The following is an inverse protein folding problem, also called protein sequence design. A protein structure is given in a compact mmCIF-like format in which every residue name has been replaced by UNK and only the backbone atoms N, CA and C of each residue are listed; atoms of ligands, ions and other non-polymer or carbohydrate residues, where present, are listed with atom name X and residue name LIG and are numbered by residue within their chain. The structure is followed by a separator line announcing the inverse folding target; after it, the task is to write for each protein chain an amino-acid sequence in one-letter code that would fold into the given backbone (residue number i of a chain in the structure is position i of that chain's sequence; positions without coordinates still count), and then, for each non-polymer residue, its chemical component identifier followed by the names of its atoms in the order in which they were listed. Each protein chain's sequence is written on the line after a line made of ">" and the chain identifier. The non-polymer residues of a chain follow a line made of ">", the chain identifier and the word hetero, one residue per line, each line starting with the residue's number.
data_IF_422581906180
#
_entry.id   IF_422581906180
#
_cell.length_a   1.000
_cell.length_b   1.000
_cell.length_c   1.000
_cell.angle_alpha   90.00
_cell.angle_beta   90.00
_cell.angle_gamma   90.00
#
_symmetry.space_group_name_H-M   'P 1'
#
loop_
_entity.id
_entity.type
_entity.pdbx_description
1 polymer ?
#
# COMPACT_ATOMS: atom_id res chain seq x y z
N UNK A 1 -44.26 18.09 -33.68
CA UNK A 1 -42.93 18.58 -32.73
C UNK A 1 -43.50 17.72 -31.45
N UNK A 2 -42.84 16.43 -30.82
CA UNK A 2 -42.91 16.30 -30.04
C UNK A 2 -41.14 15.57 -29.62
N UNK A 3 -40.79 16.20 -28.55
CA UNK A 3 -39.58 15.78 -28.37
C UNK A 3 -39.58 13.98 -27.32
N UNK A 4 -39.07 12.86 -27.80
CA UNK A 4 -38.85 11.58 -27.72
C UNK A 4 -37.52 12.05 -27.03
N UNK A 5 -37.03 12.93 -25.65
CA UNK A 5 -35.59 12.54 -24.88
C UNK A 5 -35.32 10.47 -25.18
N UNK A 6 -34.57 10.01 -26.02
CA UNK A 6 -33.64 8.54 -25.77
C UNK A 6 -32.43 9.10 -24.71
N UNK A 7 -32.81 9.06 -23.67
CA UNK A 7 -31.81 9.00 -22.41
C UNK A 7 -30.65 7.46 -22.84
N UNK A 8 -29.33 7.66 -23.35
CA UNK A 8 -28.42 6.94 -23.50
C UNK A 8 -27.74 6.40 -22.12
N UNK A 9 -28.17 5.77 -21.43
CA UNK A 9 -27.34 4.94 -20.42
C UNK A 9 -26.10 4.51 -20.78
N UNK A 10 -24.82 4.89 -19.77
CA UNK A 10 -24.30 3.88 -19.23
C UNK A 10 -22.66 4.23 -19.71
N UNK A 11 -21.99 4.70 -19.41
CA UNK A 11 -20.35 4.80 -18.74
C UNK A 11 -19.87 5.50 -17.59
N UNK A 12 -20.59 5.45 -16.53
CA UNK A 12 -19.94 6.16 -15.33
C UNK A 12 -19.25 4.43 -14.84
N UNK A 13 -18.12 4.31 -15.33
CA UNK A 13 -16.86 3.59 -15.15
C UNK A 13 -17.13 4.35 -13.41
N UNK A 14 -17.52 3.18 -12.77
CA UNK A 14 -17.38 3.34 -10.96
C UNK A 14 -16.07 2.70 -11.18
N UNK A 15 -15.35 3.26 -11.01
CA UNK A 15 -14.25 2.80 -10.51
C UNK A 15 -14.58 2.85 -8.99
N UNK A 16 -14.36 1.40 -8.73
CA UNK A 16 -14.88 0.84 -7.27
C UNK A 16 -13.62 1.42 -6.39
N UNK A 17 -13.80 2.83 -5.91
CA UNK A 17 -13.42 3.15 -4.68
C UNK A 17 -13.95 2.34 -3.36
N UNK A 18 -12.98 1.53 -3.86
CA UNK A 18 -13.05 0.56 -2.69
C UNK A 18 -12.70 1.36 -1.75
N UNK A 19 -13.46 1.78 -0.70
CA UNK A 19 -13.54 2.73 0.46
C UNK A 19 -12.41 1.59 1.21
N UNK A 20 -11.41 1.08 0.83
CA UNK A 20 -10.50 1.04 2.37
C UNK A 20 -10.73 1.65 3.52
N UNK A 21 -11.74 1.05 4.46
CA UNK A 21 -11.44 1.57 5.39
C UNK A 21 -10.30 1.69 5.79
N UNK A 22 -9.61 2.33 6.13
CA UNK A 22 -8.17 2.77 6.48
C UNK A 22 -8.33 2.19 8.08
N UNK A 23 -8.28 1.28 8.36
CA UNK A 23 -8.01 1.10 10.07
C UNK A 23 -6.60 1.15 10.05
N UNK A 24 -6.43 2.26 11.46
CA UNK A 24 -5.21 2.81 11.86
C UNK A 24 -4.17 1.89 11.43
N UNK A 25 -4.44 0.33 11.92
CA UNK A 25 -3.25 -0.74 12.02
C UNK A 25 -3.12 -0.73 10.40
N UNK A 26 -3.78 -0.85 9.31
CA UNK A 26 -3.41 -0.89 7.82
C UNK A 26 -2.80 0.50 7.10
N UNK A 27 -3.34 1.47 7.87
CA UNK A 27 -2.73 2.98 7.40
C UNK A 27 -1.31 2.57 7.96
N UNK A 28 -0.52 2.17 9.09
CA UNK A 28 0.18 2.24 9.79
C UNK A 28 1.33 1.28 9.00
N UNK A 29 0.75 -0.21 8.38
CA UNK A 29 1.09 -1.12 7.75
C UNK A 29 2.04 -0.43 6.67
N UNK A 30 1.08 0.14 5.62
CA UNK A 30 0.62 1.25 4.49
C UNK A 30 2.27 1.77 4.44
N UNK A 31 1.76 2.62 5.30
CA UNK A 31 3.10 3.76 5.90
C UNK A 31 4.52 3.32 5.82
N UNK A 32 4.28 2.28 6.93
CA UNK A 32 6.12 1.37 6.95
C UNK A 32 6.25 0.36 5.73
N UNK A 33 5.53 -0.44 4.77
CA UNK A 33 5.78 -0.11 3.61
C UNK A 33 6.22 0.22 2.45
N UNK A 34 5.76 1.57 2.75
CA UNK A 34 6.23 2.74 1.63
C UNK A 34 6.69 3.10 2.25
N UNK A 35 7.55 3.73 3.05
CA UNK A 35 8.93 4.33 3.70
C UNK A 35 10.00 3.01 3.73
N UNK A 36 9.93 1.88 3.72
CA UNK A 36 10.55 0.40 3.09
C UNK A 36 10.86 0.65 1.61
N UNK A 37 9.95 0.78 0.70
CA UNK A 37 9.74 0.68 -1.02
C UNK A 37 10.22 1.84 -1.43
N UNK A 38 9.98 3.28 -0.77
CA UNK A 38 10.96 4.38 -0.91
C UNK A 38 12.50 4.56 -1.09
N UNK A 39 13.19 3.67 -0.38
CA UNK A 39 14.44 3.65 -0.25
C UNK A 39 15.16 2.26 -1.07
N UNK A 40 14.10 1.92 -1.49
CA UNK A 40 14.17 0.65 -2.81
C UNK A 40 15.79 1.30 -3.95
N UNK A 41 15.59 2.53 -4.43
CA UNK A 41 16.74 2.96 -5.13
C UNK A 41 17.97 3.48 -4.91
N UNK A 42 18.36 3.12 -3.50
CA UNK A 42 18.91 3.54 -2.51
C UNK A 42 19.84 2.04 -2.37
N UNK A 43 19.10 1.07 -2.24
CA UNK A 43 19.13 -0.56 -2.12
C UNK A 43 19.94 -1.37 -2.93
N UNK A 44 19.54 -0.64 -4.27
CA UNK A 44 19.63 -1.33 -5.79
C UNK A 44 20.84 -1.36 -6.05
N UNK A 45 21.55 -0.17 -5.69
CA UNK A 45 23.32 0.16 -5.30
C UNK A 45 23.65 -0.72 -4.27
N UNK A 46 24.32 -1.30 -4.96
CA UNK A 46 25.56 -2.01 -3.84
C UNK A 46 26.16 -1.20 -3.14
N UNK A 47 26.19 -1.84 -1.65
CA UNK A 47 26.31 -0.78 -0.34
C UNK A 47 27.79 -1.09 -0.45
N UNK A 48 28.69 0.26 0.19
CA UNK A 48 29.71 0.77 -0.19
C UNK A 48 30.55 0.49 1.83
N UNK A 49 29.51 1.48 1.92
CA UNK A 49 29.75 1.59 3.04
C UNK A 49 28.87 1.08 4.52
N UNK A 50 29.29 1.01 5.70
CA UNK A 50 28.97 0.43 6.69
C UNK A 50 27.44 1.37 7.44
N UNK A 51 27.37 2.61 6.78
CA UNK A 51 26.12 3.00 6.76
C UNK A 51 25.19 2.76 5.70
N UNK A 52 25.53 2.76 4.70
CA UNK A 52 24.89 1.73 3.49
C UNK A 52 23.77 0.19 3.91
N UNK A 53 25.13 -0.58 4.64
CA UNK A 53 24.60 -1.33 5.28
C UNK A 53 23.66 -1.52 6.51
N UNK A 54 23.67 -0.61 6.90
CA UNK A 54 23.01 -0.40 8.61
C UNK A 54 21.31 0.33 7.26
N UNK A 55 21.47 1.01 6.54
CA UNK A 55 20.14 1.53 5.73
C UNK A 55 19.57 0.39 5.30
N UNK A 56 20.06 -0.76 4.71
CA UNK A 56 19.62 -1.57 4.09
C UNK A 56 18.88 -2.48 5.09
N UNK A 57 19.42 -2.68 6.06
CA UNK A 57 18.51 -3.23 7.41
C UNK A 57 17.34 -2.52 7.84
N UNK A 58 17.80 -1.64 7.83
CA UNK A 58 16.27 -0.65 8.51
C UNK A 58 15.42 -0.78 7.39
N UNK A 59 15.90 -0.71 5.88
CA UNK A 59 14.46 -0.78 5.24
C UNK A 59 14.01 -2.16 5.15
N UNK A 60 14.84 -3.28 4.72
CA UNK A 60 14.10 -4.56 5.39
C UNK A 60 13.40 -5.01 6.68
N UNK A 61 13.90 -4.55 7.58
CA UNK A 61 13.19 -4.63 8.90
C UNK A 61 11.61 -4.04 8.55
N UNK A 62 11.69 -2.38 8.39
CA UNK A 62 10.19 -2.01 7.52
C UNK A 62 9.65 -2.83 6.79
N UNK A 63 10.10 -3.19 5.79
CA UNK A 63 9.14 -4.04 4.87
C UNK A 63 8.58 -5.15 5.45
N UNK A 64 9.49 -6.06 6.55
CA UNK A 64 9.31 -6.94 7.34
C UNK A 64 8.11 -6.34 8.42
N UNK A 65 8.23 -5.47 8.98
CA UNK A 65 7.30 -4.81 10.22
C UNK A 65 5.87 -4.60 9.57
N UNK A 66 5.95 -4.05 8.27
CA UNK A 66 4.79 -3.52 7.24
C UNK A 66 4.03 -4.87 7.33
N UNK A 67 4.45 -5.74 6.58
CA UNK A 67 3.98 -6.92 6.17
C UNK A 67 3.19 -7.76 7.26
N UNK A 68 3.97 -7.84 8.73
CA UNK A 68 3.51 -8.18 9.61
C UNK A 68 2.27 -7.46 10.31
N UNK A 69 2.40 -5.85 10.05
CA UNK A 69 1.19 -5.28 10.61
C UNK A 69 -0.06 -5.47 9.60
N UNK A 70 0.45 -5.65 8.33
CA UNK A 70 -0.71 -5.75 7.59
C UNK A 70 -1.32 -7.49 7.71
N UNK A 71 -0.54 -8.65 8.19
CA UNK A 71 -0.83 -9.79 7.77
C UNK A 71 -1.29 -10.02 9.08
N UNK A 72 -0.99 -9.93 10.28
CA UNK A 72 -1.28 -10.41 11.58
C UNK A 72 -2.48 -10.26 12.04
N UNK A 73 -3.26 -8.93 12.10
CA UNK A 73 -4.15 -8.97 12.24
C UNK A 73 -6.01 -9.85 11.41
N UNK A 74 -4.95 -10.79 10.18
CA UNK A 74 -5.72 -11.35 9.46
C UNK A 74 -5.66 -12.78 9.61
N UNK A 75 -4.40 -13.17 11.06
CA UNK A 75 -4.57 -14.43 11.18
C UNK A 75 -5.28 -14.42 12.94
N UNK A 76 -5.13 -13.13 13.04
CA UNK A 76 -5.95 -13.34 14.27
C UNK A 76 -7.40 -13.06 14.28
N UNK A 77 -7.44 -12.78 13.83
CA UNK A 77 -9.51 -12.52 13.62
C UNK A 77 -9.96 -13.66 12.70
N UNK A 78 -9.03 -14.82 12.30
CA UNK A 78 -9.73 -16.31 12.10
C UNK A 78 -10.19 -17.33 12.89
N UNK A 79 -9.87 -16.79 14.39
CA UNK A 79 -9.94 -17.66 15.39
C UNK A 79 -11.42 -17.84 15.78
#
# INVERSE_FOLDING_TARGET
>A
MQKKSKNKDTHKETVKQEKTVLNPGSFVGIVFLAAGIFNLPSIMKKPVTNSDWMMLVIVIFFIVLGLFAILLPKFIHKK
#
